data_IF_671013850493
#
_entry.id   IF_671013850493
#
_cell.length_a   1.000
_cell.length_b   1.000
_cell.length_c   1.000
_cell.angle_alpha   90.00
_cell.angle_beta   90.00
_cell.angle_gamma   90.00
#
_symmetry.space_group_name_H-M   'P 1'
#
loop_
_entity.id
_entity.type
_entity.pdbx_description
1 polymer ?
#
# COMPACT_ATOMS: atom_id res chain seq x y z
N UNK A 1 -36.22 8.75 32.57
CA UNK A 1 -36.48 6.91 32.23
C UNK A 1 -35.58 7.23 30.63
N UNK A 2 -36.26 8.28 29.83
CA UNK A 2 -36.09 8.17 28.63
C UNK A 2 -34.45 8.37 28.27
N UNK A 3 -33.54 9.08 29.17
CA UNK A 3 -32.27 9.23 29.24
C UNK A 3 -31.25 7.69 29.44
N UNK A 4 -31.86 7.27 30.36
CA UNK A 4 -31.08 6.27 30.85
C UNK A 4 -31.22 4.62 29.37
N UNK A 5 -32.59 4.63 28.97
CA UNK A 5 -32.94 3.99 27.57
C UNK A 5 -32.31 4.68 26.86
N UNK A 6 -32.03 5.72 26.45
CA UNK A 6 -30.99 6.36 25.44
C UNK A 6 -29.52 5.42 25.19
N UNK A 7 -28.82 5.93 27.04
CA UNK A 7 -27.81 5.56 27.05
C UNK A 7 -27.52 4.21 26.54
N UNK A 8 -28.74 2.85 27.56
CA UNK A 8 -28.51 1.82 27.33
C UNK A 8 -28.42 1.27 25.56
N UNK A 9 -29.17 2.12 24.72
CA UNK A 9 -29.36 1.52 23.68
C UNK A 9 -28.13 2.11 22.53
N UNK A 10 -27.67 3.57 23.19
CA UNK A 10 -26.00 3.71 22.76
C UNK A 10 -24.95 2.85 22.44
N UNK A 11 -24.68 2.51 23.68
CA UNK A 11 -23.82 1.48 24.19
C UNK A 11 -24.21 -0.42 23.84
N UNK A 12 -25.19 -0.32 23.33
CA UNK A 12 -25.72 -1.71 22.48
C UNK A 12 -25.58 -1.59 20.99
N UNK A 13 -25.78 -0.29 20.97
CA UNK A 13 -25.14 0.06 19.31
C UNK A 13 -23.78 0.04 19.41
N UNK A 14 -22.64 0.45 20.67
CA UNK A 14 -22.03 0.88 20.13
C UNK A 14 -20.89 -0.47 19.97
N UNK A 15 -21.37 -1.55 20.92
CA UNK A 15 -20.83 -3.33 21.39
C UNK A 15 -21.45 -4.10 19.87
N UNK A 16 -22.40 -3.74 18.75
CA UNK A 16 -23.07 -3.74 17.69
C UNK A 16 -21.64 -3.61 16.79
N UNK A 17 -21.33 -2.51 16.84
CA UNK A 17 -20.81 -1.78 16.01
C UNK A 17 -18.75 -2.48 16.18
N UNK A 18 -18.70 -2.52 17.18
CA UNK A 18 -17.59 -3.41 17.53
C UNK A 18 -17.48 -4.86 17.26
N UNK A 19 -18.31 -5.57 17.11
CA UNK A 19 -18.54 -6.90 16.81
C UNK A 19 -18.46 -7.24 15.98
N UNK A 20 -19.28 -6.15 14.59
CA UNK A 20 -19.31 -6.21 13.33
C UNK A 20 -18.07 -6.02 12.64
N UNK A 21 -17.25 -4.86 13.29
CA UNK A 21 -16.01 -4.79 13.19
C UNK A 21 -14.84 -6.20 12.98
N UNK A 22 -15.00 -6.56 14.07
CA UNK A 22 -14.10 -8.11 14.30
C UNK A 22 -15.01 -9.03 13.43
N UNK A 23 -15.59 -8.91 12.65
CA UNK A 23 -15.98 -10.18 11.72
C UNK A 23 -15.49 -9.31 10.80
N UNK A 24 -15.69 -8.83 10.03
CA UNK A 24 -15.31 -7.81 8.89
C UNK A 24 -13.81 -7.87 9.27
N UNK A 25 -12.90 -7.79 10.42
CA UNK A 25 -11.45 -8.20 10.32
C UNK A 25 -11.22 -8.89 10.21
N UNK A 26 -11.88 -10.10 10.96
CA UNK A 26 -11.34 -12.01 10.51
C UNK A 26 -11.82 -12.29 9.00
N UNK A 27 -12.63 -11.74 8.53
CA UNK A 27 -12.83 -12.23 7.21
C UNK A 27 -11.59 -11.66 6.00
N UNK A 28 -11.26 -10.64 6.45
CA UNK A 28 -10.01 -10.05 5.92
C UNK A 28 -8.53 -10.42 6.64
N UNK A 29 -8.66 -11.45 6.96
CA UNK A 29 -7.70 -12.35 7.95
C UNK A 29 -6.50 -11.00 8.34
N UNK A 30 -7.64 -10.62 8.96
CA UNK A 30 -6.89 -9.39 9.67
C UNK A 30 -7.09 -9.17 11.37
N UNK A 31 -6.98 -10.23 11.84
CA UNK A 31 -7.63 -10.86 13.19
C UNK A 31 -7.45 -10.06 14.28
N UNK A 32 -8.16 -9.51 14.94
CA UNK A 32 -7.55 -8.80 16.62
C UNK A 32 -7.37 -10.08 17.73
N UNK A 33 -6.63 -9.89 18.38
CA UNK A 33 -6.15 -10.87 19.54
C UNK A 33 -7.11 -11.40 20.31
N UNK A 34 -8.39 -10.56 20.14
CA UNK A 34 -9.96 -10.65 20.98
C UNK A 34 -10.65 -11.62 19.77
N UNK A 35 -10.66 -10.98 18.34
CA UNK A 35 -10.96 -11.88 17.57
C UNK A 35 -10.68 -13.42 17.05
N UNK A 36 -9.74 -13.63 17.03
CA UNK A 36 -8.94 -14.97 17.20
C UNK A 36 -9.03 -15.99 18.16
N UNK A 37 -9.40 -15.27 19.65
CA UNK A 37 -9.94 -16.38 21.16
C UNK A 37 -10.98 -16.58 20.80
N UNK A 38 -12.44 -15.87 20.44
CA UNK A 38 -13.46 -15.98 19.89
C UNK A 38 -13.65 -16.67 18.31
N UNK A 39 -13.28 -16.87 17.56
CA UNK A 39 -13.07 -18.02 16.12
C UNK A 39 -12.12 -19.05 15.87
N UNK A 40 -11.80 -19.33 17.28
CA UNK A 40 -11.32 -20.69 17.88
C UNK A 40 -11.93 -21.45 17.61
N UNK A 41 -11.34 -22.44 16.22
CA UNK A 41 -12.03 -23.44 15.98
C UNK A 41 -12.43 -24.59 16.73
N UNK A 42 -13.42 -24.92 17.98
CA UNK A 42 -13.82 -26.30 19.04
C UNK A 42 -15.21 -26.86 18.33
N UNK A 43 -14.90 -27.94 17.72
CA UNK A 43 -15.96 -28.44 17.55
C UNK A 43 -17.40 -28.13 16.80
N UNK A 44 -18.56 -27.99 17.56
CA UNK A 44 -19.76 -27.32 17.21
C UNK A 44 -19.40 -25.78 16.80
N UNK A 45 -18.45 -25.09 17.06
CA UNK A 45 -18.44 -23.92 16.93
C UNK A 45 -17.03 -23.65 15.71
N UNK A 46 -17.58 -22.74 14.33
CA UNK A 46 -16.42 -22.65 13.38
C UNK A 46 -16.86 -21.37 12.70
N UNK A 47 -15.96 -20.03 13.52
CA UNK A 47 -16.61 -18.70 12.20
C UNK A 47 -16.19 -19.18 10.92
N UNK A 48 -15.62 -19.72 10.53
CA UNK A 48 -15.45 -19.39 8.90
C UNK A 48 -16.56 -20.13 8.40
N UNK A 49 -16.80 -21.40 8.86
CA UNK A 49 -17.48 -22.08 8.18
C UNK A 49 -19.48 -21.54 7.59
N UNK A 50 -19.07 -20.51 9.06
CA UNK A 50 -20.28 -19.84 9.39
C UNK A 50 -20.37 -18.66 8.21
N UNK A 51 -19.57 -17.68 8.72
CA UNK A 51 -19.09 -16.57 7.48
C UNK A 51 -18.97 -16.57 5.92
N UNK A 52 -18.39 -17.73 5.40
CA UNK A 52 -18.26 -17.71 4.20
C UNK A 52 -19.40 -18.82 3.33
N UNK A 53 -20.16 -18.91 4.23
CA UNK A 53 -21.98 -20.09 4.05
C UNK A 53 -22.40 -18.97 2.99
N UNK A 54 -23.49 -19.19 2.12
CA UNK A 54 -24.26 -18.52 1.61
C UNK A 54 -25.35 -17.39 1.94
N UNK A 55 -25.58 -17.79 3.26
CA UNK A 55 -26.38 -16.75 3.78
C UNK A 55 -24.95 -15.51 5.03
N UNK A 56 -23.98 -15.97 5.18
CA UNK A 56 -22.93 -15.05 5.43
C UNK A 56 -22.44 -14.15 4.24
N UNK A 57 -22.23 -14.42 3.14
CA UNK A 57 -21.95 -14.09 1.84
C UNK A 57 -22.79 -13.44 0.65
N UNK A 58 -24.24 -12.15 1.09
CA UNK A 58 -25.35 -11.84 0.17
C UNK A 58 -24.45 -11.89 -1.00
N UNK A 59 -23.21 -11.05 -1.21
CA UNK A 59 -22.74 -11.30 -2.32
C UNK A 59 -21.50 -11.10 -2.33
N UNK A 60 -20.87 -11.29 -4.14
CA UNK A 60 -19.54 -11.46 -3.74
C UNK A 60 -18.85 -10.40 -3.22
N UNK A 61 -18.75 -9.10 -3.01
CA UNK A 61 -17.85 -8.37 -1.88
C UNK A 61 -18.64 -7.84 -0.40
N UNK A 62 -20.24 -8.36 -0.40
CA UNK A 62 -21.15 -7.77 0.86
C UNK A 62 -20.96 -9.39 1.56
N UNK A 63 -20.87 -9.18 2.86
CA UNK A 63 -21.37 -9.98 4.08
C UNK A 63 -22.10 -9.65 4.81
N UNK A 64 -22.67 -10.75 5.57
CA UNK A 64 -23.20 -10.10 6.22
C UNK A 64 -23.33 -8.72 7.53
N UNK A 65 -22.07 -9.24 8.05
CA UNK A 65 -21.23 -8.48 9.20
C UNK A 65 -21.26 -6.79 8.18
N UNK A 66 -21.31 -6.88 7.23
CA UNK A 66 -21.25 -5.40 6.57
C UNK A 66 -23.19 -4.46 6.82
N UNK A 67 -23.76 -5.72 6.74
CA UNK A 67 -25.31 -5.02 6.40
C UNK A 67 -25.55 -4.78 8.56
N UNK A 68 -24.86 -5.52 8.85
CA UNK A 68 -24.83 -5.22 10.88
C UNK A 68 -24.05 -4.17 10.96
N UNK A 69 -22.94 -4.40 10.33
CA UNK A 69 -21.58 -2.39 10.60
C UNK A 69 -23.10 -1.33 10.58
N UNK A 70 -23.75 -1.44 8.90
CA UNK A 70 -24.18 0.01 8.70
C UNK A 70 -25.46 0.04 9.30
N UNK A 71 -26.33 -1.33 9.92
CA UNK A 71 -27.51 -0.69 10.63
C UNK A 71 -27.29 -0.53 12.06
N UNK A 72 -26.32 -0.95 13.09
CA UNK A 72 -25.46 -0.02 14.09
C UNK A 72 -24.85 0.59 13.99
N UNK A 73 -24.46 1.36 13.06
CA UNK A 73 -23.86 2.88 12.75
C UNK A 73 -24.90 3.80 12.83
N UNK A 74 -25.91 3.63 11.91
CA UNK A 74 -27.53 3.94 11.64
C UNK A 74 -28.24 4.28 12.68
N UNK A 75 -28.11 3.49 13.82
CA UNK A 75 -28.42 3.29 14.97
C UNK A 75 -27.94 4.30 15.81
N UNK A 76 -26.60 4.61 15.85
CA UNK A 76 -26.03 5.45 16.98
C UNK A 76 -25.89 6.61 16.14
N UNK A 77 -25.73 6.92 14.90
CA UNK A 77 -25.53 8.19 14.52
C UNK A 77 -27.16 8.80 14.73
N UNK A 78 -28.48 7.87 14.54
CA UNK A 78 -29.82 8.13 14.41
C UNK A 78 -30.02 8.89 15.83
N UNK A 79 -29.88 8.43 16.54
CA UNK A 79 -30.25 8.19 18.43
C UNK A 79 -29.29 9.56 18.98
N UNK A 80 -28.11 10.01 18.40
CA UNK A 80 -27.17 11.16 18.63
C UNK A 80 -28.13 12.31 18.11
N UNK A 81 -28.51 12.27 16.72
CA UNK A 81 -29.06 13.28 16.34
C UNK A 81 -30.37 13.77 16.96
N UNK A 82 -31.35 12.73 17.03
CA UNK A 82 -32.62 12.81 17.77
C UNK A 82 -32.25 13.41 19.41
N UNK A 83 -30.76 12.86 19.81
CA UNK A 83 -30.99 13.55 21.37
C UNK A 83 -30.72 14.82 21.14
N UNK A 84 -29.62 15.65 20.45
CA UNK A 84 -29.57 16.91 20.31
C UNK A 84 -30.42 17.72 19.41
N UNK A 85 -31.38 17.06 19.06
CA UNK A 85 -32.85 17.95 18.32
C UNK A 85 -33.80 17.51 19.97
N UNK A 86 -33.74 17.15 20.99
CA UNK A 86 -34.33 17.08 22.15
C UNK A 86 -35.51 16.35 21.70
N UNK A 87 -35.40 15.55 20.89
CA UNK A 87 -36.74 14.71 20.39
C UNK A 87 -36.33 13.10 20.79
N UNK A 88 -35.76 12.78 22.02
CA UNK A 88 -35.53 11.46 22.51
C UNK A 88 -36.80 10.20 22.46
N UNK A 89 -37.31 10.68 22.82
CA UNK A 89 -38.88 9.70 22.67
C UNK A 89 -39.17 9.23 21.57
N UNK A 90 -39.63 10.13 20.40
CA UNK A 90 -39.29 9.74 19.52
C UNK A 90 -38.33 8.80 18.52
N UNK A 91 -37.36 9.51 18.38
CA UNK A 91 -36.36 8.77 18.37
C UNK A 91 -35.94 7.20 18.43
N UNK A 92 -36.50 6.75 20.25
CA UNK A 92 -36.95 5.47 20.54
C UNK A 92 -37.43 4.76 19.98
N UNK A 93 -39.23 5.25 19.82
CA UNK A 93 -39.96 4.88 19.01
C UNK A 93 -40.00 4.56 17.66
N UNK A 94 -39.15 5.37 16.75
CA UNK A 94 -38.03 4.66 15.50
C UNK A 94 -37.26 3.99 15.39
N UNK A 95 -36.58 3.97 16.56
CA UNK A 95 -35.77 2.48 16.66
C UNK A 95 -36.40 1.30 16.61
N UNK A 96 -37.43 1.40 17.65
CA UNK A 96 -38.14 0.76 18.50
C UNK A 96 -38.79 -0.37 16.44
N UNK A 97 -39.17 0.35 15.68
CA UNK A 97 -39.91 0.15 14.33
C UNK A 97 -38.86 -0.61 13.81
N UNK A 98 -37.56 -0.10 13.58
CA UNK A 98 -36.27 -0.23 12.82
C UNK A 98 -35.75 -1.82 13.08
N UNK A 99 -35.41 -1.99 14.85
CA UNK A 99 -35.61 -3.13 15.24
C UNK A 99 -36.34 -4.59 14.38
N UNK A 100 -37.63 -4.75 14.84
CA UNK A 100 -38.51 -5.72 14.07
C UNK A 100 -38.11 -6.23 13.20
N UNK A 101 -37.46 -5.78 12.18
CA UNK A 101 -37.13 -6.89 10.53
C UNK A 101 -35.50 -7.29 11.33
N UNK A 102 -34.97 -6.39 12.58
CA UNK A 102 -33.49 -7.37 12.20
C UNK A 102 -33.84 -8.11 13.39
N UNK A 103 -34.55 -8.42 14.42
CA UNK A 103 -34.60 -9.40 15.67
C UNK A 103 -35.26 -10.34 14.20
N UNK A 104 -36.21 -10.33 13.40
CA UNK A 104 -36.97 -11.34 12.18
C UNK A 104 -35.58 -12.03 11.60
N UNK A 105 -34.53 -11.48 11.22
CA UNK A 105 -33.29 -11.84 10.29
C UNK A 105 -32.44 -12.31 11.11
N UNK A 106 -32.52 -12.29 12.45
CA UNK A 106 -31.40 -12.84 13.36
C UNK A 106 -32.27 -14.39 13.31
N UNK A 107 -33.54 -14.43 13.59
CA UNK A 107 -34.17 -15.87 13.62
C UNK A 107 -33.61 -16.80 12.23
N UNK A 108 -33.48 -16.12 11.24
CA UNK A 108 -33.37 -16.87 10.23
C UNK A 108 -32.06 -17.11 10.17
N UNK A 109 -31.38 -15.84 10.55
CA UNK A 109 -29.56 -16.51 10.91
C UNK A 109 -29.03 -17.34 11.88
N UNK A 110 -29.86 -17.74 12.81
CA UNK A 110 -29.77 -18.95 13.96
C UNK A 110 -30.63 -20.16 13.72
N UNK A 111 -31.60 -20.11 12.84
CA UNK A 111 -32.26 -21.32 11.82
C UNK A 111 -31.25 -22.28 11.21
N UNK A 112 -30.27 -20.77 10.06
CA UNK A 112 -29.37 -21.22 8.89
C UNK A 112 -28.25 -21.77 9.50
N UNK A 113 -27.65 -21.30 10.64
CA UNK A 113 -26.66 -21.84 11.30
C UNK A 113 -27.32 -23.48 12.08
N UNK A 114 -28.26 -23.30 12.46
CA UNK A 114 -28.45 -24.82 13.19
C UNK A 114 -28.67 -26.00 12.32
N UNK A 115 -29.50 -25.50 11.61
CA UNK A 115 -29.95 -26.76 10.50
C UNK A 115 -29.29 -26.91 8.70
N UNK A 116 -28.76 -25.98 8.17
CA UNK A 116 -27.79 -25.85 7.19
C UNK A 116 -26.43 -26.12 7.08
N UNK A 117 -26.05 -24.92 8.53
CA UNK A 117 -24.23 -25.14 8.14
C UNK A 117 -24.15 -26.06 9.14
N UNK A 118 -25.03 -26.65 9.92
CA UNK A 118 -24.27 -27.12 11.43
C UNK A 118 -23.46 -26.82 12.38
N UNK A 119 -22.82 -25.55 11.90
CA UNK A 119 -21.89 -25.01 12.96
C UNK A 119 -22.42 -23.81 13.40
N UNK A 120 -21.92 -22.81 14.38
CA UNK A 120 -21.75 -21.98 15.20
C UNK A 120 -21.16 -21.01 15.28
N UNK A 121 -21.13 -19.20 15.16
CA UNK A 121 -20.14 -18.43 15.15
C UNK A 121 -20.72 -17.63 16.37
N UNK A 122 -19.57 -17.98 17.13
CA UNK A 122 -19.72 -16.59 18.96
C UNK A 122 -19.83 -15.66 18.31
N UNK A 123 -19.00 -14.74 17.38
CA UNK A 123 -19.10 -13.39 16.98
C UNK A 123 -20.61 -13.29 17.12
N UNK A 124 -21.58 -14.06 15.19
CA UNK A 124 -23.08 -13.46 14.99
C UNK A 124 -23.71 -13.99 16.23
N UNK A 125 -23.84 -14.66 17.00
CA UNK A 125 -24.23 -15.49 18.37
C UNK A 125 -24.31 -13.81 19.25
N UNK A 126 -23.08 -13.24 19.60
CA UNK A 126 -22.88 -12.03 20.20
C UNK A 126 -23.97 -10.79 19.68
N UNK A 127 -23.81 -10.60 18.18
CA UNK A 127 -24.37 -9.66 17.49
C UNK A 127 -25.64 -10.30 17.92
N UNK A 128 -26.54 -11.11 17.48
CA UNK A 128 -27.47 -11.68 17.78
C UNK A 128 -28.67 -11.22 19.09
N UNK A 129 -27.41 -11.53 20.10
CA UNK A 129 -28.01 -11.41 21.55
C UNK A 129 -27.93 -9.73 22.12
N UNK A 130 -27.15 -8.99 21.18
CA UNK A 130 -27.37 -7.69 21.18
C UNK A 130 -28.33 -7.40 20.96
N UNK A 131 -28.68 -7.65 19.24
CA UNK A 131 -30.23 -6.95 18.29
C UNK A 131 -31.38 -7.48 19.65
N UNK A 132 -31.27 -9.11 19.84
CA UNK A 132 -32.50 -9.22 21.06
C UNK A 132 -32.64 -8.15 22.69
N UNK A 133 -31.18 -7.75 23.08
CA UNK A 133 -31.30 -6.75 24.12
C UNK A 133 -31.76 -5.67 23.82
N UNK A 134 -31.71 -4.87 22.91
CA UNK A 134 -32.18 -3.61 22.33
C UNK A 134 -33.48 -4.03 22.34
N UNK A 135 -34.05 -5.13 21.47
CA UNK A 135 -35.60 -5.60 21.13
C UNK A 135 -36.58 -5.60 22.64
N UNK A 136 -35.88 -5.72 23.43
CA UNK A 136 -36.39 -6.17 24.80
C UNK A 136 -36.14 -4.74 26.11
N UNK A 137 -35.28 -3.93 25.47
CA UNK A 137 -34.75 -2.65 26.52
C UNK A 137 -36.50 -1.98 25.55
N UNK A 138 -36.64 -1.79 24.30
CA UNK A 138 -37.34 -1.15 23.75
C UNK A 138 -39.12 -1.33 23.95
N UNK A 139 -39.11 -2.67 24.28
CA UNK A 139 -40.21 -3.74 24.80
C UNK A 139 -40.56 -3.08 25.80
N UNK A 140 -39.96 -3.68 26.80
CA UNK A 140 -39.85 -3.20 28.41
C UNK A 140 -40.26 -1.25 28.18
N UNK A 141 -39.81 -0.20 27.63
CA UNK A 141 -39.76 1.08 27.45
C UNK A 141 -41.41 1.11 26.94
N UNK A 142 -42.15 0.34 25.93
CA UNK A 142 -43.50 0.71 25.50
C UNK A 142 -43.95 -0.15 26.72
N UNK A 143 -44.10 -0.85 27.61
CA UNK A 143 -45.06 -1.57 28.17
C UNK A 143 -44.86 -0.94 29.63
N UNK A 144 -43.98 -0.14 29.98
CA UNK A 144 -43.75 0.80 31.06
C UNK A 144 -44.69 1.87 30.30
N UNK A 145 -44.47 2.26 29.31
CA UNK A 145 -45.41 4.06 28.98
C UNK A 145 -46.71 3.25 28.78
N UNK A 146 -47.57 2.31 28.38
CA UNK A 146 -48.75 2.29 28.26
C UNK A 146 -49.75 2.08 29.24
N UNK A 147 -48.87 1.58 30.87
CA UNK A 147 -49.13 1.84 32.02
C UNK A 147 -49.53 3.13 32.44
N UNK A 148 -48.87 4.36 31.67
CA UNK A 148 -49.67 5.61 31.92
C UNK A 148 -50.68 6.48 31.11
N UNK A 149 -51.72 6.92 31.88
CA UNK A 149 -53.16 7.06 31.01
C UNK A 149 -52.74 8.08 30.31
N UNK A 150 -51.62 8.23 29.85
CA UNK A 150 -51.59 9.30 28.28
C UNK A 150 -50.99 8.13 26.84
N UNK A 151 -52.04 8.02 26.27
CA UNK A 151 -52.19 7.35 25.30
C UNK A 151 -51.33 7.65 24.11
N UNK A 152 -50.69 6.85 23.69
CA UNK A 152 -49.26 7.14 22.70
C UNK A 152 -49.66 6.82 21.34
N UNK A 153 -51.15 6.07 21.57
CA UNK A 153 -51.87 5.57 20.08
C UNK A 153 -53.28 7.26 19.71
N UNK A 154 -52.54 8.26 19.46
CA UNK A 154 -53.94 9.50 19.22
C UNK A 154 -54.83 8.51 17.78
N UNK A 155 -55.96 8.67 18.11
CA UNK A 155 -56.69 8.16 18.20
C UNK A 155 -56.97 8.46 16.62
N UNK A 156 -56.61 9.74 16.19
CA UNK A 156 -56.19 10.28 15.13
C UNK A 156 -54.94 10.22 14.28
N UNK A 157 -54.55 8.56 13.59
CA UNK A 157 -53.76 8.16 13.04
C UNK A 157 -53.90 8.65 11.48
N UNK A 158 -54.90 9.29 11.01
CA UNK A 158 -54.85 9.90 9.95
C UNK A 158 -55.22 11.32 9.30
N UNK A 159 -55.07 12.22 10.47
CA UNK A 159 -54.58 13.22 10.68
C UNK A 159 -53.61 13.80 9.67
N UNK A 160 -53.33 14.35 8.52
CA UNK A 160 -52.28 14.79 7.84
C UNK A 160 -51.55 15.18 8.91
N UNK A 161 -51.11 16.07 9.63
CA UNK A 161 -50.20 16.60 10.31
C UNK A 161 -49.32 15.11 11.04
N UNK A 162 -49.97 14.14 11.66
CA UNK A 162 -49.07 13.14 12.44
C UNK A 162 -48.72 12.13 11.08
N UNK A 163 -49.04 12.52 9.95
CA UNK A 163 -48.42 11.67 8.88
C UNK A 163 -46.93 12.48 8.72
N UNK A 164 -46.91 13.70 8.46
CA UNK A 164 -45.63 14.46 8.22
C UNK A 164 -44.85 14.41 9.56
N UNK A 165 -45.09 14.44 10.60
CA UNK A 165 -44.33 14.53 11.70
C UNK A 165 -43.81 12.94 12.27
N UNK A 166 -44.08 11.92 11.67
CA UNK A 166 -43.66 10.57 11.99
C UNK A 166 -42.73 10.31 10.85
N UNK A 167 -43.75 10.33 9.59
CA UNK A 167 -42.45 10.07 8.78
C UNK A 167 -41.30 10.64 8.37
N UNK A 168 -41.16 12.10 8.35
CA UNK A 168 -40.14 12.36 8.21
C UNK A 168 -38.73 12.20 8.99
N UNK A 169 -38.54 12.04 10.09
CA UNK A 169 -37.59 11.10 10.67
C UNK A 169 -37.21 9.95 10.53
N UNK A 170 -38.20 9.01 9.80
CA UNK A 170 -38.08 7.55 9.25
C UNK A 170 -37.56 7.48 8.17
N UNK A 171 -37.97 8.44 6.95
CA UNK A 171 -37.15 8.93 5.69
C UNK A 171 -36.03 9.52 5.59
N UNK A 172 -35.95 10.28 6.48
CA UNK A 172 -34.26 10.67 7.41
C UNK A 172 -33.77 9.59 7.51
N UNK A 173 -33.77 8.76 8.87
CA UNK A 173 -33.12 7.51 8.84
C UNK A 173 -32.44 6.90 8.01
N UNK A 174 -33.88 6.58 6.74
CA UNK A 174 -33.27 5.28 5.56
C UNK A 174 -32.57 5.99 4.77
N UNK A 175 -32.69 7.74 4.31
CA UNK A 175 -31.51 8.23 3.63
C UNK A 175 -30.04 8.38 3.94
N UNK A 176 -30.32 8.56 5.36
CA UNK A 176 -28.60 8.22 6.47
C UNK A 176 -28.22 6.51 6.67
N UNK A 177 -29.14 5.94 6.31
CA UNK A 177 -28.16 4.23 5.98
C UNK A 177 -28.05 4.21 5.16
N UNK A 178 -28.67 4.91 3.98
CA UNK A 178 -28.37 4.14 2.65
C UNK A 178 -26.73 5.19 2.33
N UNK A 179 -26.42 6.39 2.88
CA UNK A 179 -25.64 7.06 2.89
C UNK A 179 -24.54 6.54 3.56
N UNK A 180 -24.48 5.82 4.68
CA UNK A 180 -23.69 5.05 5.34
C UNK A 180 -23.15 3.80 4.13
N UNK A 181 -24.24 3.19 4.14
CA UNK A 181 -23.79 2.09 3.08
C UNK A 181 -23.22 2.28 2.19
N UNK A 182 -23.39 3.53 1.39
CA UNK A 182 -22.49 3.73 0.19
C UNK A 182 -21.00 4.13 0.37
N UNK A 183 -20.92 4.77 1.52
CA UNK A 183 -19.72 5.52 1.73
C UNK A 183 -18.87 3.82 2.56
N UNK A 184 -19.54 3.44 3.18
CA UNK A 184 -18.79 1.78 3.86
C UNK A 184 -18.25 0.54 2.44
N UNK A 185 -18.97 0.86 1.63
CA UNK A 185 -19.10 0.25 0.06
C UNK A 185 -17.54 0.83 -0.88
N UNK A 186 -17.62 1.90 -0.66
CA UNK A 186 -16.59 2.60 -1.02
C UNK A 186 -14.90 2.87 -0.65
N UNK A 187 -15.27 2.63 0.85
CA UNK A 187 -14.14 2.51 2.34
C UNK A 187 -13.86 0.66 1.57
N UNK A 188 -14.47 0.14 2.07
CA UNK A 188 -14.31 -0.99 1.54
C UNK A 188 -13.54 -1.77 0.60
N UNK A 189 -13.71 -1.02 -0.91
CA UNK A 189 -13.12 -1.23 -1.93
C UNK A 189 -11.88 -0.63 -1.65
N UNK A 190 -11.63 0.54 -0.70
CA UNK A 190 -10.82 0.78 -0.87
C UNK A 190 -9.61 -0.16 -0.01
N UNK A 191 -10.06 -0.29 0.75
CA UNK A 191 -8.86 -1.15 2.16
C UNK A 191 -8.92 -2.53 1.29
N UNK A 192 -9.56 -2.97 0.99
CA UNK A 192 -9.43 -4.08 0.15
C UNK A 192 -8.40 -4.61 -0.81
N UNK A 193 -8.38 -3.43 -1.81
CA UNK A 193 -7.84 -2.91 -3.17
C UNK A 193 -5.94 -2.71 -2.37
N UNK A 194 -6.29 -1.68 -1.74
CA UNK A 194 -5.37 -1.37 -0.67
C UNK A 194 -4.46 -2.82 -0.22
N UNK A 195 -4.76 -3.75 0.81
CA UNK A 195 -4.38 -5.04 1.07
C UNK A 195 -3.79 -5.78 -0.44
N UNK A 196 -4.61 -6.44 -0.91
CA UNK A 196 -3.70 -6.81 -2.35
C UNK A 196 -2.79 -6.32 -2.44
N UNK A 197 -3.06 -4.94 -2.90
CA UNK A 197 -1.67 -4.21 -3.39
C UNK A 197 -0.40 -4.78 -2.44
N UNK A 198 -0.51 -3.95 -0.91
CA UNK A 198 0.26 -5.11 0.04
C UNK A 198 1.11 -6.66 -0.39
N UNK A 199 -0.16 -7.46 -0.41
CA UNK A 199 0.30 -8.70 -0.50
C UNK A 199 1.12 -8.91 -2.11
N UNK A 200 0.80 -8.32 -2.90
CA UNK A 200 1.64 -8.29 -4.19
C UNK A 200 2.86 -7.93 -4.15
N UNK A 201 2.93 -6.23 -3.42
CA UNK A 201 4.77 -6.07 -3.48
C UNK A 201 5.16 -6.44 -2.60
N UNK A 202 4.70 -7.48 -1.65
CA UNK A 202 5.25 -8.50 -0.82
C UNK A 202 5.97 -9.49 -1.72
N UNK A 203 4.88 -10.13 -2.30
CA UNK A 203 5.29 -11.18 -3.20
C UNK A 203 6.89 -10.98 -3.98
N UNK A 204 6.30 -9.99 -4.85
CA UNK A 204 7.37 -9.03 -5.52
C UNK A 204 8.46 -8.79 -5.26
N UNK A 205 8.84 -7.98 -4.04
CA UNK A 205 9.93 -7.84 -2.89
C UNK A 205 10.67 -9.57 -2.77
N UNK A 206 9.83 -10.52 -2.50
CA UNK A 206 10.67 -12.09 -1.89
C UNK A 206 11.00 -12.22 -3.24
N UNK A 207 10.39 -12.09 -4.46
CA UNK A 207 10.95 -12.69 -5.96
C UNK A 207 12.26 -11.93 -6.02
N UNK A 208 12.45 -10.27 -5.99
CA UNK A 208 13.45 -9.70 -6.27
C UNK A 208 14.67 -10.48 -5.35
N UNK A 209 14.35 -10.34 -4.48
CA UNK A 209 15.24 -11.15 -3.27
C UNK A 209 16.29 -12.05 -3.41
N UNK A 210 15.51 -12.83 -4.45
CA UNK A 210 15.83 -14.43 -5.19
C UNK A 210 17.32 -13.79 -6.03
N UNK A 211 18.63 -14.63 -6.20
CA UNK A 211 19.90 -14.07 -6.94
C UNK A 211 19.45 -15.09 -7.76
N UNK A 212 18.90 -16.10 -8.02
CA UNK A 212 18.94 -16.88 -8.94
C UNK A 212 17.71 -16.72 -9.79
N UNK A 213 16.81 -16.10 -9.27
CA UNK A 213 15.95 -14.90 -10.36
C UNK A 213 16.70 -14.40 -10.89
N UNK A 214 16.64 -13.33 -10.22
CA UNK A 214 18.34 -12.26 -11.03
C UNK A 214 19.01 -12.62 -11.85
N UNK A 215 19.69 -13.79 -11.47
CA UNK A 215 20.74 -14.49 -12.24
C UNK A 215 19.93 -14.57 -13.50
N UNK A 216 19.28 -15.47 -13.63
CA UNK A 216 18.37 -15.96 -14.44
C UNK A 216 17.80 -14.80 -15.71
N UNK A 217 17.23 -14.04 -15.19
CA UNK A 217 16.62 -12.69 -16.14
C UNK A 217 17.67 -12.24 -16.39
N UNK A 218 18.94 -11.78 -15.58
CA UNK A 218 20.31 -10.83 -16.52
C UNK A 218 20.98 -12.16 -17.62
N UNK A 219 20.79 -13.21 -17.26
CA UNK A 219 20.93 -13.71 -18.82
C UNK A 219 20.56 -13.42 -19.79
N UNK A 220 18.89 -13.36 -19.75
CA UNK A 220 18.60 -12.95 -20.92
C UNK A 220 18.78 -11.51 -21.32
N UNK A 221 19.34 -10.13 -20.58
CA UNK A 221 19.98 -9.29 -21.25
C UNK A 221 20.83 -9.03 -22.17
N UNK A 222 20.78 -7.89 -23.18
CA UNK A 222 21.93 -8.14 -24.06
C UNK A 222 23.03 -7.50 -23.54
N UNK A 223 24.34 -8.08 -24.13
CA UNK A 223 25.70 -8.04 -23.85
C UNK A 223 26.06 -7.05 -24.42
N UNK A 224 27.35 -6.56 -23.91
CA UNK A 224 28.23 -5.67 -23.87
C UNK A 224 29.46 -5.81 -23.53
N UNK A 225 30.43 -4.90 -24.59
CA UNK A 225 32.20 -5.14 -23.76
C UNK A 225 32.34 -4.54 -22.85
N UNK A 226 32.35 -4.57 -21.79
CA UNK A 226 32.62 -4.27 -20.41
C UNK A 226 33.99 -4.42 -20.15
N UNK A 227 35.09 -4.34 -20.79
CA UNK A 227 36.92 -4.40 -20.35
C UNK A 227 36.82 -2.94 -19.73
N UNK A 228 37.56 -2.78 -19.35
CA UNK A 228 37.66 -2.08 -18.55
C UNK A 228 39.09 -1.11 -19.32
N UNK A 229 39.50 0.32 -19.16
CA UNK A 229 40.15 0.87 -19.69
C UNK A 229 41.66 1.73 -18.93
N UNK A 230 42.23 1.89 -19.43
CA UNK A 230 43.67 3.01 -19.04
C UNK A 230 42.84 4.09 -18.19
N UNK A 231 42.54 4.67 -17.64
CA UNK A 231 42.23 6.06 -17.16
C UNK A 231 40.65 6.70 -17.02
N UNK A 232 40.30 5.05 -17.48
CA UNK A 232 38.61 4.96 -17.18
C UNK A 232 37.99 5.39 -15.81
N UNK A 233 37.23 6.51 -15.75
CA UNK A 233 36.44 6.78 -14.42
C UNK A 233 35.80 5.68 -13.64
N UNK A 234 36.83 5.23 -12.37
CA UNK A 234 36.44 4.27 -12.00
C UNK A 234 36.58 4.51 -10.46
N UNK A 235 35.25 4.03 -10.02
CA UNK A 235 35.03 3.84 -8.32
C UNK A 235 34.84 3.35 -7.84
N UNK A 236 35.21 2.70 -6.48
CA UNK A 236 35.90 1.23 -6.01
C UNK A 236 36.69 0.68 -6.03
N UNK A 237 37.18 -0.67 -5.47
CA UNK A 237 38.33 -1.27 -5.39
C UNK A 237 38.16 -1.94 -7.06
N UNK A 238 39.32 -1.44 -7.60
CA UNK A 238 39.90 -2.71 -8.48
C UNK A 238 39.52 -3.91 -8.67
N UNK A 239 39.47 -4.87 -7.58
CA UNK A 239 39.35 -6.30 -7.16
C UNK A 239 38.56 -6.45 -6.76
N UNK A 240 37.45 -5.58 -6.69
CA UNK A 240 35.77 -5.99 -6.70
C UNK A 240 35.14 -7.25 -7.28
N UNK A 241 34.59 -8.00 -6.95
CA UNK A 241 33.91 -9.01 -7.39
C UNK A 241 32.42 -8.57 -7.74
N UNK A 242 31.67 -7.51 -7.92
CA UNK A 242 30.87 -7.13 -8.83
C UNK A 242 31.16 -5.91 -9.50
N UNK A 243 31.30 -5.91 -10.85
CA UNK A 243 31.39 -5.17 -11.72
C UNK A 243 30.56 -4.37 -12.48
N UNK A 244 30.27 -3.13 -12.19
CA UNK A 244 29.08 -2.05 -12.57
C UNK A 244 29.57 -1.25 -13.29
N UNK A 245 29.22 -1.12 -14.51
CA UNK A 245 29.54 -0.31 -15.83
C UNK A 245 28.11 0.90 -16.19
N UNK A 246 28.15 1.97 -16.03
CA UNK A 246 27.09 3.02 -16.56
C UNK A 246 27.36 4.25 -17.36
N UNK A 247 26.35 4.42 -18.45
CA UNK A 247 26.34 4.97 -19.83
C UNK A 247 25.91 6.66 -19.13
N UNK A 248 25.99 7.39 -19.04
CA UNK A 248 25.80 8.88 -18.37
C UNK A 248 25.88 9.82 -19.12
N UNK A 249 24.79 10.58 -19.39
CA UNK A 249 25.34 12.23 -20.19
C UNK A 249 25.22 12.92 -18.88
N UNK A 250 26.05 14.19 -18.80
CA UNK A 250 26.83 14.96 -17.80
C UNK A 250 25.42 16.11 -17.74
N UNK A 251 24.75 16.09 -18.94
CA UNK A 251 23.32 17.17 -18.66
C UNK A 251 22.01 16.45 -18.00
N UNK A 252 22.70 15.35 -18.15
CA UNK A 252 21.18 14.31 -17.72
C UNK A 252 20.64 14.32 -15.91
N UNK A 253 19.52 14.83 -15.22
CA UNK A 253 19.25 14.90 -14.46
C UNK A 253 18.62 13.34 -13.83
N UNK A 254 18.24 12.14 -14.54
CA UNK A 254 18.00 11.34 -14.27
C UNK A 254 19.26 10.69 -13.86
N UNK A 255 20.78 11.00 -14.57
CA UNK A 255 21.82 9.89 -14.92
C UNK A 255 22.46 11.27 -13.27
N UNK A 256 22.11 12.22 -12.37
CA UNK A 256 22.56 12.65 -11.50
C UNK A 256 21.94 11.34 -10.23
N UNK A 257 21.01 11.36 -10.18
CA UNK A 257 19.70 10.41 -9.31
C UNK A 257 20.43 8.96 -9.55
N UNK A 258 20.74 8.35 -10.47
CA UNK A 258 21.09 6.99 -10.41
C UNK A 258 22.85 7.30 -9.96
N UNK A 259 23.55 8.33 -10.11
CA UNK A 259 25.36 8.30 -9.66
C UNK A 259 24.47 8.25 -7.67
N UNK A 260 24.57 8.95 -7.59
CA UNK A 260 24.16 9.15 -5.92
C UNK A 260 23.32 7.79 -5.29
N UNK A 261 22.42 7.30 -6.02
CA UNK A 261 22.38 5.80 -5.61
C UNK A 261 23.61 5.07 -5.77
N UNK A 262 24.31 5.22 -6.81
CA UNK A 262 25.68 3.85 -7.15
C UNK A 262 26.49 4.29 -5.56
N UNK A 263 26.72 5.89 -5.74
CA UNK A 263 27.54 6.20 -4.26
C UNK A 263 27.38 5.67 -3.08
N UNK A 264 25.64 5.17 -2.69
CA UNK A 264 25.31 5.07 -1.78
C UNK A 264 25.62 3.47 -1.58
N UNK A 265 25.67 2.83 -2.96
CA UNK A 265 25.86 1.26 -2.81
C UNK A 265 27.50 1.05 -2.69
N UNK A 266 28.12 1.86 -3.22
CA UNK A 266 29.59 1.37 -2.82
C UNK A 266 29.97 1.94 -1.31
N UNK A 267 29.42 3.12 -0.84
CA UNK A 267 29.42 3.52 0.60
C UNK A 267 29.05 2.22 1.51
N UNK A 268 27.71 1.35 1.09
CA UNK A 268 27.39 0.39 2.13
C UNK A 268 27.99 -1.06 1.90
N UNK A 269 28.68 -1.32 0.58
CA UNK A 269 29.94 -2.50 -0.34
C UNK A 269 31.03 -2.07 -0.38
N UNK A 270 32.22 -1.75 0.54
CA UNK A 270 33.19 -1.41 0.24
C UNK A 270 34.14 -2.41 -0.09
N UNK A 271 34.89 -2.44 -1.34
CA UNK A 271 35.48 -3.36 -1.77
C UNK A 271 34.62 -4.18 -2.53
N UNK A 272 33.47 -4.36 -2.57
CA UNK A 272 32.70 -5.52 -3.46
C UNK A 272 32.02 -5.04 -4.10
N UNK A 273 32.20 -3.85 -4.59
CA UNK A 273 31.64 -3.03 -5.97
C UNK A 273 32.66 -2.28 -6.68
N UNK A 274 32.55 -2.65 -7.93
CA UNK A 274 33.50 -1.49 -9.39
C UNK A 274 32.62 -0.97 -9.92
N UNK A 275 32.66 0.10 -10.06
CA UNK A 275 32.22 0.97 -10.99
C UNK A 275 32.25 1.89 -12.14
N UNK A 276 32.59 1.44 -13.46
CA UNK A 276 33.24 2.24 -14.74
C UNK A 276 31.99 3.58 -15.27
N UNK A 277 32.19 4.43 -15.32
CA UNK A 277 31.42 5.22 -15.99
C UNK A 277 31.69 5.85 -17.21
N UNK A 278 30.92 5.97 -18.01
CA UNK A 278 30.91 6.05 -19.70
C UNK A 278 30.21 7.23 -19.91
N UNK A 279 30.76 8.17 -20.51
CA UNK A 279 30.23 9.22 -21.17
C UNK A 279 29.34 9.74 -22.72
N UNK A 280 28.29 9.99 -22.91
CA UNK A 280 27.84 10.12 -23.88
C UNK A 280 27.81 10.65 -25.00
N UNK A 281 29.09 11.16 -25.40
CA UNK A 281 29.34 12.39 -26.41
C UNK A 281 29.33 12.26 -27.72
N UNK A 282 29.55 13.31 -28.09
CA UNK A 282 29.39 13.51 -29.58
C UNK A 282 30.93 13.60 -30.56
N UNK A 283 30.25 13.62 -31.85
CA UNK A 283 31.80 13.79 -32.67
C UNK A 283 31.97 15.56 -32.90
N UNK A 284 30.66 16.49 -32.11
CA UNK A 284 30.94 17.40 -31.99
C UNK A 284 31.49 17.84 -31.27
N UNK A 285 32.80 19.11 -30.61
CA UNK A 285 33.93 18.88 -29.55
C UNK A 285 33.19 20.24 -28.76
N UNK A 286 32.53 21.14 -29.96
CA UNK A 286 31.70 22.05 -28.98
C UNK A 286 30.29 22.03 -28.35
N UNK A 287 29.97 20.83 -28.06
CA UNK A 287 28.53 20.24 -27.84
C UNK A 287 29.09 20.62 -26.25
N UNK A 288 28.11 21.35 -25.70
CA UNK A 288 28.43 21.33 -24.02
C UNK A 288 28.41 19.43 -22.99
N UNK A 289 28.04 18.73 -23.74
CA UNK A 289 27.97 17.71 -22.95
C UNK A 289 29.40 16.50 -23.07
N UNK A 290 30.00 16.95 -24.46
CA UNK A 290 31.44 16.37 -24.86
C UNK A 290 32.15 17.63 -24.19
N UNK A 291 32.09 18.69 -24.03
CA UNK A 291 32.96 19.45 -23.38
C UNK A 291 33.17 18.82 -21.85
N UNK A 292 31.88 19.00 -21.12
CA UNK A 292 31.90 18.44 -19.88
C UNK A 292 32.59 17.27 -19.48
N UNK A 293 32.38 15.98 -20.58
CA UNK A 293 32.78 14.76 -20.22
C UNK A 293 34.23 14.58 -20.11
N UNK A 294 34.70 15.58 -21.44
CA UNK A 294 36.31 15.83 -21.21
C UNK A 294 36.89 16.60 -20.21
N UNK A 295 36.31 17.43 -19.75
CA UNK A 295 37.36 18.18 -18.29
C UNK A 295 36.67 16.96 -17.33
N UNK A 296 35.52 16.45 -16.97
CA UNK A 296 35.58 15.51 -15.99
C UNK A 296 36.48 14.27 -16.06
N UNK A 297 36.84 13.62 -16.75
CA UNK A 297 37.65 12.82 -17.07
C UNK A 297 39.24 12.92 -17.06
N UNK A 298 39.33 14.28 -17.30
CA UNK A 298 40.52 14.89 -16.81
C UNK A 298 40.78 15.30 -15.33
N UNK A 299 40.00 15.90 -14.90
CA UNK A 299 39.77 16.19 -13.19
C UNK A 299 40.03 14.55 -12.79
N UNK A 300 39.41 13.75 -12.79
CA UNK A 300 39.26 12.39 -12.75
C UNK A 300 40.88 12.04 -12.40
N UNK A 301 41.36 12.24 -13.30
CA UNK A 301 42.95 11.91 -13.56
C UNK A 301 43.88 12.66 -12.98
N UNK A 302 43.34 13.56 -12.34
CA UNK A 302 44.40 14.36 -12.02
C UNK A 302 44.52 14.38 -10.52
N UNK A 303 43.30 14.18 -9.75
CA UNK A 303 43.08 14.30 -7.98
C UNK A 303 43.44 12.79 -7.64
N UNK A 304 43.63 12.46 -6.58
CA UNK A 304 43.53 11.76 -5.62
C UNK A 304 42.35 10.64 -5.58
N UNK A 305 42.71 9.36 -5.55
CA UNK A 305 41.46 8.26 -5.23
C UNK A 305 40.71 8.86 -4.45
N UNK A 306 40.87 8.93 -3.32
CA UNK A 306 39.88 9.71 -2.55
C UNK A 306 38.84 10.33 -2.57
N UNK A 307 39.39 11.48 -3.74
CA UNK A 307 38.66 12.95 -4.02
C UNK A 307 37.90 12.78 -5.56
N UNK A 308 38.52 11.17 -6.18
CA UNK A 308 37.43 11.46 -7.12
C UNK A 308 36.09 11.33 -7.42
N UNK A 309 35.36 10.68 -6.30
CA UNK A 309 34.26 10.44 -6.03
C UNK A 309 33.10 11.96 -6.04
N UNK A 310 34.37 12.79 -5.63
CA UNK A 310 33.14 14.15 -5.62
C UNK A 310 33.23 14.59 -6.48
N UNK A 311 33.66 14.12 -7.58
CA UNK A 311 33.80 15.72 -8.92
C UNK A 311 32.77 15.32 -9.61
N UNK A 312 31.81 14.58 -10.14
CA UNK A 312 30.94 13.74 -10.44
C UNK A 312 29.73 14.79 -9.61
N UNK A 313 30.13 14.45 -8.11
CA UNK A 313 28.75 14.99 -7.11
C UNK A 313 29.05 16.52 -7.10
N UNK A 314 30.13 17.22 -7.39
CA UNK A 314 30.21 18.43 -7.77
C UNK A 314 29.55 18.91 -8.99
N UNK A 315 30.04 18.43 -9.98
CA UNK A 315 29.20 18.20 -11.13
C UNK A 315 27.69 18.38 -11.14
N UNK A 316 27.07 17.26 -10.49
CA UNK A 316 25.90 17.41 -10.38
C UNK A 316 25.05 18.41 -9.93
N UNK A 317 25.65 18.53 -8.67
CA UNK A 317 25.14 19.49 -7.91
C UNK A 317 25.16 21.34 -8.63
N UNK A 318 26.11 21.06 -9.24
CA UNK A 318 26.35 22.85 -10.02
C UNK A 318 25.44 22.73 -11.75
N UNK A 319 26.15 21.71 -12.24
CA UNK A 319 26.15 21.95 -13.37
C UNK A 319 26.46 22.71 -14.36
N UNK A 320 28.16 23.42 -13.96
CA UNK A 320 28.48 24.60 -14.64
C UNK A 320 29.75 24.48 -14.47
N UNK A 321 30.59 24.32 -15.76
CA UNK A 321 31.50 24.26 -16.10
C UNK A 321 32.84 24.86 -15.68
N UNK A 322 32.32 26.23 -15.25
CA UNK A 322 33.11 27.09 -14.52
C UNK A 322 33.19 27.48 -13.38
N UNK A 323 32.25 26.53 -12.52
CA UNK A 323 32.33 26.30 -11.25
C UNK A 323 33.24 24.91 -10.87
N UNK A 324 33.24 23.83 -11.63
CA UNK A 324 34.07 22.80 -12.20
C UNK A 324 35.63 23.08 -12.20
N UNK A 325 36.06 24.17 -12.52
CA UNK A 325 37.23 24.48 -13.22
C UNK A 325 37.63 25.44 -11.99
N UNK A 326 36.54 26.40 -11.25
CA UNK A 326 37.65 26.99 -10.00
C UNK A 326 38.07 25.99 -8.80
N UNK A 327 37.50 24.60 -8.50
CA UNK A 327 37.28 23.70 -7.87
C UNK A 327 38.90 22.79 -8.36
N UNK A 328 38.82 22.87 -9.44
CA UNK A 328 40.19 21.82 -10.31
C UNK A 328 40.83 23.00 -11.33
N UNK A 329 41.56 23.51 -11.00
CA UNK A 329 42.22 24.45 -11.61
C UNK A 329 43.55 24.03 -12.68
N UNK A 330 43.86 23.16 -11.99
CA UNK A 330 45.01 22.60 -13.01
C UNK A 330 44.81 21.39 -13.65
N UNK A 331 43.75 21.46 -14.79
CA UNK A 331 43.28 20.16 -15.17
C UNK A 331 43.38 21.04 -16.91
N UNK A 332 44.10 20.35 -17.78
CA UNK A 332 44.65 20.99 -18.68
C UNK A 332 43.84 19.80 -19.91
N UNK A 333 42.58 20.22 -20.37
CA UNK A 333 41.97 19.51 -21.28
C UNK A 333 42.27 19.13 -22.91
N UNK A 334 44.18 18.19 -22.28
CA UNK A 334 44.26 17.36 -23.32
C UNK A 334 43.87 16.05 -23.84
N UNK A 335 43.75 15.14 -24.54
CA UNK A 335 43.67 13.46 -24.96
C UNK A 335 42.13 13.42 -25.22
N UNK A 336 41.72 13.75 -26.77
CA UNK A 336 40.62 12.86 -26.94
C UNK A 336 40.43 11.42 -27.38
N UNK A 337 41.41 10.70 -26.79
CA UNK A 337 41.90 9.23 -27.39
C UNK A 337 40.57 8.72 -26.50
N UNK A 338 40.43 8.56 -24.78
CA UNK A 338 39.71 8.30 -23.80
C UNK A 338 38.33 8.77 -24.47
N UNK A 339 37.62 9.70 -25.22
CA UNK A 339 36.69 10.44 -25.56
C UNK A 339 36.13 9.41 -26.88
N UNK A 340 37.30 9.37 -28.05
CA UNK A 340 36.82 8.47 -29.04
C UNK A 340 36.18 7.17 -28.39
N UNK A 341 37.25 6.65 -27.63
CA UNK A 341 36.85 5.00 -27.12
C UNK A 341 35.26 5.43 -26.38
N UNK A 342 34.83 6.29 -26.08
CA UNK A 342 33.85 6.24 -25.50
C UNK A 342 32.52 6.41 -26.41
N UNK A 343 32.60 7.16 -27.44
CA UNK A 343 31.61 7.39 -28.49
C UNK A 343 31.76 6.03 -29.71
N UNK A 344 33.01 5.71 -30.00
CA UNK A 344 32.64 4.06 -30.34
C UNK A 344 32.24 2.85 -29.42
N UNK A 345 32.18 2.70 -28.01
CA UNK A 345 31.73 1.75 -26.95
C UNK A 345 29.75 2.12 -27.63
N UNK A 346 29.77 3.27 -27.67
CA UNK A 346 28.26 3.69 -27.33
C UNK A 346 27.49 3.34 -28.58
N UNK A 347 28.39 3.57 -29.93
CA UNK A 347 27.97 3.51 -31.16
C UNK A 347 27.66 1.74 -31.22
N UNK A 348 28.68 0.73 -30.53
CA UNK A 348 28.59 -0.59 -30.88
C UNK A 348 28.06 -1.58 -29.90
N UNK A 349 27.66 -0.93 -28.64
CA UNK A 349 26.91 -0.98 -27.73
C UNK A 349 25.35 -0.71 -28.15
N UNK A 350 25.08 -0.04 -29.08
CA UNK A 350 23.53 0.39 -29.01
C UNK A 350 23.13 1.13 -28.19
N UNK A 351 23.58 2.07 -27.51
CA UNK A 351 23.04 2.49 -26.20
C UNK A 351 22.36 4.05 -26.90
N UNK A 352 20.85 3.86 -26.53
CA UNK A 352 19.96 5.21 -27.41
C UNK A 352 20.01 5.84 -26.26
N UNK A 353 20.20 5.92 -24.94
CA UNK A 353 19.29 6.44 -23.80
C UNK A 353 20.47 6.30 -22.73
N UNK A 354 20.26 7.47 -22.04
CA UNK A 354 21.15 7.33 -20.23
C UNK A 354 20.42 7.84 -19.65
N UNK A 355 20.03 7.41 -17.74
CA UNK A 355 21.19 6.40 -17.99
C UNK A 355 20.96 5.02 -18.07
N UNK A 356 21.90 4.29 -18.56
CA UNK A 356 21.91 2.81 -18.74
C UNK A 356 22.94 2.15 -17.78
N UNK A 357 22.95 1.24 -17.37
CA UNK A 357 23.34 0.44 -15.98
C UNK A 357 24.04 -0.94 -16.82
N UNK A 358 24.77 -1.54 -16.62
CA UNK A 358 24.88 -2.85 -16.65
C UNK A 358 26.19 -3.33 -15.72
N UNK A 359 25.40 -4.55 -15.40
CA UNK A 359 26.73 -5.39 -14.33
C UNK A 359 26.72 -6.53 -15.36
N UNK A 360 28.54 -6.74 -14.65
CA UNK A 360 29.05 -7.70 -15.92
C UNK A 360 28.91 -7.79 -17.43
N UNK A 361 28.75 -6.91 -17.87
CA UNK A 361 28.90 -6.78 -19.38
C UNK A 361 26.90 -6.86 -19.77
N UNK A 362 26.18 -7.24 -19.16
CA UNK A 362 24.55 -7.50 -19.59
C UNK A 362 23.85 -6.49 -18.77
N UNK A 363 23.51 -6.28 -19.96
CA UNK A 363 22.03 -4.90 -19.22
C UNK A 363 21.36 -5.03 -17.74
N UNK A 364 21.68 -4.06 -17.61
CA UNK A 364 20.88 -3.92 -15.78
C UNK A 364 19.64 -4.50 -16.40
N UNK A 365 18.70 -4.87 -15.72
CA UNK A 365 17.04 -5.41 -15.98
C UNK A 365 16.39 -4.47 -15.53
N UNK A 366 15.11 -3.70 -16.32
CA UNK A 366 14.22 -2.90 -16.04
C UNK A 366 13.50 -3.25 -14.76
N UNK A 367 13.59 -4.41 -14.32
CA UNK A 367 12.51 -4.87 -13.44
C UNK A 367 13.22 -4.38 -12.01
N UNK A 368 14.01 -4.05 -11.68
CA UNK A 368 15.13 -4.36 -10.70
C UNK A 368 15.77 -2.89 -11.30
N UNK A 369 16.09 -1.79 -9.69
CA UNK A 369 16.32 -0.81 -9.51
C UNK A 369 17.77 -1.12 -8.54
N UNK A 370 19.08 0.35 -8.50
CA UNK A 370 19.87 -0.30 -7.93
C UNK A 370 19.79 -0.23 -6.67
N UNK A 371 18.75 0.09 -5.83
CA UNK A 371 18.44 -0.34 -4.12
C UNK A 371 18.43 -1.81 -4.14
N UNK A 372 17.73 -2.37 -4.94
CA UNK A 372 17.57 -3.89 -5.14
C UNK A 372 18.62 -4.65 -5.27
N UNK A 373 19.69 -4.46 -5.59
CA UNK A 373 21.59 -4.66 -5.29
C UNK A 373 21.78 -4.84 -4.66
N UNK A 374 21.31 -3.90 -3.35
CA UNK A 374 21.38 -3.58 -1.87
C UNK A 374 21.17 -5.44 -0.98
N UNK A 375 20.09 -5.85 -1.79
CA UNK A 375 19.88 -7.52 -1.22
C UNK A 375 20.81 -8.47 -1.82
N UNK A 376 21.23 -7.85 -2.75
CA UNK A 376 21.43 -9.06 -3.68
C UNK A 376 23.28 -9.40 -4.06
N UNK A 377 24.05 -8.11 -3.51
CA UNK A 377 25.52 -7.98 -3.77
C UNK A 377 25.92 -9.47 -2.33
N UNK A 378 25.31 -9.44 -1.46
CA UNK A 378 26.36 -10.07 -0.64
C UNK A 378 26.13 -11.73 -1.53
N UNK A 379 25.03 -11.57 -2.19
CA UNK A 379 25.14 -13.44 -2.40
C UNK A 379 25.11 -13.54 -4.20
N UNK A 380 25.74 -12.15 -4.68
CA UNK A 380 26.87 -12.03 -6.20
C UNK A 380 28.12 -12.23 -5.99
N UNK A 381 28.70 -11.90 -4.26
CA UNK A 381 30.04 -12.04 -4.45
C UNK A 381 30.03 -13.12 -3.81
N UNK A 382 29.22 -14.27 -3.53
CA UNK A 382 29.70 -14.99 -3.06
C UNK A 382 29.51 -16.38 -4.37
N UNK A 383 29.21 -15.77 -5.23
CA UNK A 383 29.34 -16.97 -6.43
C UNK A 383 29.64 -15.72 -7.40
N UNK A 384 30.51 -15.17 -8.35
CA UNK A 384 30.46 -14.24 -9.21
C UNK A 384 29.89 -14.77 -10.64
N UNK A 385 29.26 -13.67 -11.02
CA UNK A 385 28.90 -13.87 -12.05
C UNK A 385 29.97 -14.13 -13.71
N UNK A 386 29.76 -14.97 -14.21
CA UNK A 386 30.67 -15.33 -15.42
C UNK A 386 30.16 -14.18 -16.14
N UNK A 387 31.90 -13.72 -16.72
CA UNK A 387 31.83 -12.74 -17.42
C UNK A 387 31.42 -14.05 -19.00
N UNK A 388 29.89 -13.41 -19.76
CA UNK A 388 29.73 -14.13 -21.19
C UNK A 388 30.47 -13.69 -21.92
N UNK A 389 31.48 -14.09 -22.56
CA UNK A 389 32.41 -13.70 -24.02
C UNK A 389 31.04 -13.35 -25.18
N UNK A 390 31.40 -11.92 -25.39
CA UNK A 390 30.87 -11.43 -26.38
C UNK A 390 31.09 -12.49 -27.41
N UNK A 391 30.13 -13.12 -28.20
CA UNK A 391 29.56 -13.23 -29.88
C UNK A 391 29.61 -12.78 -30.41
#
# INVERSE_FOLDING_TARGET
>A
MDILILTILLLLSLTGIYVCRMILLHLMNRDSPLGAKLCRNNGKFNCDRVLTSGLGKVSKKIHLGDIGLVYFISQFLFLIFESINGRIPEGIGIMAFSCLPAVALTFVSLTYQAFRVKAWCKMCLITVAVIWLQGLVLLANFTLRESSPKSYFPENVFRENVFREKWLPSLLMFLVSLLIAGAWCLIKGLISTAAELKTVKGKLFLFKKDSNVFRAVLKRQRTINADLWEGEFLLGSIDAPVQLMIALNPYCPPCAREYREILGLLHKFPGFVRVAIRFLVTTNTENKATQAARYLLHAYASVPRTEQPHILESWFNTLSLTELEKLYPDVAPDGNELLKKHRQWFDESKITHTPTLFIHGQEFPKLYTISDLILLIPKLSKRPLKTSPVK
#
